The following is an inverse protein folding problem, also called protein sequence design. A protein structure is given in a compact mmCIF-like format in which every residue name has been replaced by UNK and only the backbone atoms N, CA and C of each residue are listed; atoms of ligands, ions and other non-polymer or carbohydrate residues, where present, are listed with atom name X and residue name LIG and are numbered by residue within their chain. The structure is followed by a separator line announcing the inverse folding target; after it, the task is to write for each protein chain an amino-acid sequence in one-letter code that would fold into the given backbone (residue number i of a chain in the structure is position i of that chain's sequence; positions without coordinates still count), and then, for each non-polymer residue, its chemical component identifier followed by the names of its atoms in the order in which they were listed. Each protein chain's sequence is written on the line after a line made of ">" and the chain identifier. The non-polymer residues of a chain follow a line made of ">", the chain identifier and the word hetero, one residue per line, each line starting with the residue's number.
data_IF_948463633094
#
_entry.id   IF_948463633094
#
_cell.length_a   1.000
_cell.length_b   1.000
_cell.length_c   1.000
_cell.angle_alpha   90.00
_cell.angle_beta   90.00
_cell.angle_gamma   90.00
#
_symmetry.space_group_name_H-M   'P 1'
#
loop_
_entity.id
_entity.type
_entity.pdbx_description
1 polymer ?
#
# COMPACT_ATOMS: atom_id res chain seq x y z
N UNK A 1 16.09 -22.77 2.73
CA UNK A 1 15.40 -22.48 3.10
C UNK A 1 14.79 -22.37 3.66
N UNK A 2 14.12 -21.39 4.09
CA UNK A 2 13.45 -20.88 4.48
C UNK A 2 12.36 -20.18 4.53
N UNK A 3 11.97 -19.94 4.06
CA UNK A 3 10.88 -19.70 4.18
C UNK A 3 10.59 -18.27 4.72
N UNK A 4 10.14 -17.70 4.39
CA UNK A 4 10.21 -16.79 5.38
C UNK A 4 8.75 -16.77 5.39
N UNK A 5 8.00 -16.57 5.85
CA UNK A 5 7.60 -16.25 6.63
C UNK A 5 5.81 -15.56 5.61
N UNK A 6 5.52 -15.07 6.13
CA UNK A 6 3.89 -14.32 5.96
C UNK A 6 4.04 -13.61 4.72
N UNK A 7 5.18 -12.08 5.38
CA UNK A 7 5.68 -11.44 5.01
C UNK A 7 5.94 -11.06 3.19
N UNK A 8 5.97 -12.22 2.56
CA UNK A 8 6.62 -12.52 1.33
C UNK A 8 6.72 -10.79 0.56
N UNK A 9 6.15 -10.22 -0.31
CA UNK A 9 6.32 -9.19 -1.06
C UNK A 9 6.52 -8.14 -0.24
N UNK A 10 5.60 -7.76 1.05
CA UNK A 10 5.85 -6.45 1.41
C UNK A 10 7.72 -6.52 2.19
N UNK A 11 7.58 -6.99 2.28
CA UNK A 11 9.45 -7.28 2.34
C UNK A 11 10.25 -6.76 1.79
N UNK A 12 9.68 -7.15 0.62
CA UNK A 12 10.85 -6.82 -0.83
C UNK A 12 10.98 -5.25 -0.82
N UNK A 13 12.08 -5.11 -1.28
CA UNK A 13 12.15 -3.76 -1.21
C UNK A 13 11.82 -3.12 -3.06
N UNK A 14 12.37 -3.87 -3.58
CA UNK A 14 11.75 -3.29 -4.84
C UNK A 14 10.35 -3.12 -5.40
N UNK A 15 9.32 -4.24 -4.68
CA UNK A 15 8.38 -3.93 -4.57
C UNK A 15 7.48 -3.42 -3.60
N UNK A 16 8.64 -2.71 -2.72
CA UNK A 16 8.04 -1.09 -1.90
C UNK A 16 8.49 -0.29 -2.80
N UNK A 17 8.82 -0.40 -3.47
CA UNK A 17 9.39 1.04 -4.94
C UNK A 17 8.52 1.08 -5.75
N UNK A 18 7.99 -0.14 -6.39
CA UNK A 18 7.03 -0.19 -6.91
C UNK A 18 5.87 0.06 -6.78
N UNK A 19 5.11 0.28 -5.21
CA UNK A 19 4.44 0.99 -5.03
C UNK A 19 4.03 2.37 -4.70
N UNK A 20 5.33 2.84 -5.02
CA UNK A 20 5.17 4.50 -4.86
C UNK A 20 4.62 4.67 -5.80
N UNK A 21 3.86 6.24 -5.71
CA UNK A 21 2.89 6.68 -6.57
C UNK A 21 1.87 7.10 -6.38
N UNK A 22 0.94 8.06 -6.88
CA UNK A 22 -0.34 8.55 -6.59
C UNK A 22 -1.33 7.71 -7.66
N UNK A 23 -2.39 7.31 -5.95
CA UNK A 23 -3.24 7.01 -6.67
C UNK A 23 -4.59 7.11 -6.15
N UNK A 24 -5.68 7.33 -7.16
CA UNK A 24 -7.23 8.29 -6.36
C UNK A 24 -8.49 6.99 -6.88
N UNK A 25 -9.02 7.21 -5.87
CA UNK A 25 -10.29 6.81 -5.42
C UNK A 25 -11.59 7.96 -4.70
N UNK A 26 -12.33 8.04 -5.55
CA UNK A 26 -13.58 8.80 -5.69
C UNK A 26 -13.20 10.32 -5.77
N UNK A 27 -12.77 11.03 -4.11
CA UNK A 27 -12.55 12.73 -4.54
C UNK A 27 -11.61 12.53 -4.06
N UNK A 28 -10.66 11.24 -3.33
CA UNK A 28 -9.29 11.39 -2.72
C UNK A 28 -8.55 10.80 -3.37
N UNK A 29 -7.42 11.32 -3.19
CA UNK A 29 -5.90 11.17 -3.90
C UNK A 29 -4.90 11.00 -2.64
N UNK A 30 -4.23 9.58 -3.23
CA UNK A 30 -3.47 9.01 -1.93
C UNK A 30 -1.86 8.86 -2.27
N UNK A 31 -0.91 9.70 -1.67
CA UNK A 31 0.31 9.50 -2.03
C UNK A 31 0.71 8.46 -1.14
N UNK A 32 1.58 7.33 -2.03
CA UNK A 32 2.76 6.22 -1.31
C UNK A 32 3.65 7.15 -1.71
N UNK A 33 4.54 6.47 -0.53
CA UNK A 33 5.98 7.30 -1.02
C UNK A 33 6.77 6.33 0.52
N UNK A 34 8.09 6.16 -0.04
CA UNK A 34 8.93 5.67 1.08
C UNK A 34 9.92 6.71 1.57
N UNK A 35 9.58 6.69 3.34
CA UNK A 35 10.96 7.55 4.09
C UNK A 35 12.18 6.93 4.22
N UNK A 36 12.44 8.07 5.37
CA UNK A 36 13.88 7.91 5.46
C UNK A 36 14.43 6.54 6.02
N UNK A 37 13.33 5.52 6.71
CA UNK A 37 13.63 4.21 7.02
C UNK A 37 13.24 3.15 6.32
N UNK A 38 12.87 3.60 4.70
CA UNK A 38 12.61 2.76 3.92
C UNK A 38 11.38 2.12 3.69
N UNK A 39 10.43 3.41 4.92
CA UNK A 39 8.78 2.25 5.15
C UNK A 39 8.48 3.26 4.11
N UNK A 40 7.00 2.02 3.59
CA UNK A 40 6.11 2.84 2.46
C UNK A 40 5.38 3.60 3.91
N UNK A 41 5.02 4.78 3.11
CA UNK A 41 4.25 5.60 3.90
C UNK A 41 2.55 6.07 2.34
N UNK A 42 1.54 6.18 3.64
CA UNK A 42 0.45 6.24 2.77
C UNK A 42 -0.21 8.32 3.26
N UNK A 43 -0.35 9.03 2.36
CA UNK A 43 -0.91 10.42 2.76
C UNK A 43 -2.18 10.49 1.96
N UNK A 44 -3.17 10.30 2.85
CA UNK A 44 -4.55 10.42 1.89
C UNK A 44 -4.54 11.75 1.95
N UNK A 45 -5.29 12.80 1.28
CA UNK A 45 -5.83 14.50 1.22
C UNK A 45 -6.48 14.59 1.85
N UNK A 46 -6.22 15.31 2.62
CA UNK A 46 -6.89 16.35 4.06
C UNK A 46 -6.19 15.24 5.54
N UNK A 47 -5.41 14.29 5.08
CA UNK A 47 -5.17 13.75 6.48
C UNK A 47 -3.99 13.53 6.36
N UNK A 48 -2.99 13.00 7.89
CA UNK A 48 -1.83 12.65 7.99
C UNK A 48 -1.45 11.77 7.29
N UNK A 49 0.03 11.75 7.37
CA UNK A 49 0.44 10.76 6.98
C UNK A 49 0.91 9.44 7.42
N UNK A 50 0.08 8.45 6.99
CA UNK A 50 0.61 7.01 7.91
C UNK A 50 1.27 6.19 7.68
N UNK A 51 2.11 5.61 8.48
CA UNK A 51 3.13 4.84 8.02
C UNK A 51 2.48 3.35 8.05
N UNK A 52 2.62 2.47 6.91
CA UNK A 52 2.74 0.95 6.73
C UNK A 52 3.70 0.08 7.39
N UNK A 53 3.01 -1.06 8.00
CA UNK A 53 3.81 -1.96 7.79
C UNK A 53 3.55 -3.24 7.18
N UNK A 54 4.57 -3.83 6.93
CA UNK A 54 4.40 -5.54 5.57
C UNK A 54 3.26 -6.04 6.89
N UNK A 55 2.43 -6.61 6.45
CA UNK A 55 1.37 -7.37 6.81
C UNK A 55 1.46 -9.29 5.68
N UNK A 56 0.92 -9.55 5.04
CA UNK A 56 1.30 -10.47 4.78
C UNK A 56 1.34 -9.76 2.99
N UNK A 57 2.32 -10.68 2.68
CA UNK A 57 2.41 -10.69 1.07
C UNK A 57 2.46 -9.77 0.19
N UNK A 58 1.00 -8.76 -0.59
CA UNK A 58 1.23 -7.00 -1.24
C UNK A 58 0.62 -6.46 -0.31
N UNK A 59 -0.26 -6.99 1.25
CA UNK A 59 -1.05 -6.12 2.22
C UNK A 59 0.24 -5.84 3.02
N UNK A 60 -0.21 -4.81 3.59
CA UNK A 60 0.54 -3.42 4.34
C UNK A 60 -0.61 -3.04 5.28
N UNK A 61 -0.26 -3.23 6.61
CA UNK A 61 -1.05 -2.59 7.80
C UNK A 61 -0.98 -1.13 8.20
N UNK A 62 -1.78 -0.29 8.87
CA UNK A 62 -1.21 1.21 8.74
C UNK A 62 -1.27 0.80 10.25
N UNK A 63 -0.15 1.68 10.45
CA UNK A 63 0.19 1.35 12.12
C UNK A 63 -0.78 2.22 13.17
N UNK A 64 -1.11 3.79 12.27
CA UNK A 64 -1.88 4.41 13.28
C UNK A 64 -3.74 4.03 13.18
N UNK A 65 -4.09 3.21 12.41
CA UNK A 65 -5.33 2.90 12.52
C UNK A 65 -5.52 1.20 12.45
N UNK A 66 -5.77 0.74 13.48
CA UNK A 66 -5.64 -0.24 13.84
C UNK A 66 -6.92 -1.21 12.85
N UNK A 67 -6.93 -2.40 12.54
CA UNK A 67 -8.27 -2.77 11.52
C UNK A 67 -7.98 -2.65 10.26
N UNK A 68 -7.28 -1.50 9.71
CA UNK A 68 -7.44 -0.82 8.02
C UNK A 68 -5.96 -1.54 7.60
N UNK A 69 -6.33 -2.42 6.12
CA UNK A 69 -5.31 -2.78 5.50
C UNK A 69 -5.52 -2.33 4.08
N UNK A 70 -3.97 -2.64 3.51
CA UNK A 70 -3.65 -2.17 2.27
C UNK A 70 -3.29 -3.15 1.48
N UNK A 71 -4.15 -3.49 0.48
CA UNK A 71 -3.27 -4.40 -0.62
C UNK A 71 -3.38 -3.95 -2.02
N UNK A 72 -1.67 -4.07 -2.32
CA UNK A 72 -0.99 -3.06 -3.43
C UNK A 72 -1.24 -4.51 -4.64
N UNK A 73 -2.31 -4.70 -5.54
CA UNK A 73 -2.69 -5.17 -6.79
C UNK A 73 -2.05 -5.15 -8.14
N UNK A 74 -1.33 -5.80 -8.99
CA UNK A 74 -0.64 -6.06 -9.60
C UNK A 74 -1.18 -6.43 -10.89
N UNK A 75 -1.00 -6.10 -12.20
CA UNK A 75 -1.74 -6.62 -13.88
C UNK A 75 -1.03 -7.88 -14.12
N UNK A 76 -1.28 -8.02 -15.26
CA UNK A 76 -0.58 -9.58 -15.77
C UNK A 76 0.63 -9.28 -16.36
N UNK A 77 1.41 -7.77 -15.95
CA UNK A 77 2.95 -7.62 -16.03
C UNK A 77 3.66 -7.27 -15.00
N UNK A 78 2.69 -7.10 -14.05
CA UNK A 78 3.46 -7.04 -12.66
C UNK A 78 3.59 -5.66 -12.43
N UNK A 79 2.49 -4.90 -12.88
CA UNK A 79 2.66 -3.59 -12.63
C UNK A 79 1.59 -3.56 -11.51
N UNK A 80 2.11 -2.27 -10.25
CA UNK A 80 0.97 -2.07 -9.65
C UNK A 80 0.19 -1.20 -9.78
N UNK A 81 -1.36 -1.53 -10.03
CA UNK A 81 -2.02 -0.55 -10.61
C UNK A 81 -2.94 -0.08 -9.66
N UNK A 82 -3.18 -0.31 -8.54
CA UNK A 82 -4.23 -0.31 -7.73
C UNK A 82 -4.29 -0.73 -6.45
N UNK A 83 -4.99 0.24 -5.34
CA UNK A 83 -4.84 0.06 -3.71
C UNK A 83 -6.07 -0.80 -3.36
N UNK A 84 -6.25 -1.96 -2.92
CA UNK A 84 -7.28 -2.90 -2.01
C UNK A 84 -7.57 -2.11 -0.86
N UNK A 85 -8.47 -0.78 -0.31
CA UNK A 85 -8.65 -0.88 1.25
C UNK A 85 -9.59 -1.98 1.97
N UNK A 86 -8.64 -2.52 3.19
CA UNK A 86 -9.57 -3.53 3.25
C UNK A 86 -10.22 -2.45 4.73
N UNK A 87 -11.28 -2.23 4.96
CA UNK A 87 -11.27 -1.65 6.04
C UNK A 87 -12.88 -2.17 7.03
N UNK A 88 -12.82 -1.88 8.52
CA UNK A 88 -13.78 -2.48 9.10
C UNK A 88 -15.21 -2.45 8.03
N UNK A 89 -15.86 -1.65 7.89
CA UNK A 89 -16.82 -1.24 7.34
C UNK A 89 -17.13 -1.16 5.65
N UNK A 90 -16.14 -2.10 5.76
CA UNK A 90 -15.91 -2.10 3.42
C UNK A 90 -14.21 -2.00 3.32
N UNK A 91 -14.84 -2.72 1.43
CA UNK A 91 -13.59 -2.55 0.65
C UNK A 91 -13.52 -1.74 -0.56
N UNK A 92 -12.35 -0.73 -0.39
CA UNK A 92 -12.37 0.48 -0.93
C UNK A 92 -11.36 0.64 -1.87
N UNK A 93 -11.27 0.77 -3.37
CA UNK A 93 -10.59 0.66 -4.26
C UNK A 93 -9.79 2.06 -4.79
N UNK A 94 -8.69 2.38 -5.00
CA UNK A 94 -8.01 3.71 -5.81
C UNK A 94 -7.09 2.91 -6.42
N UNK A 95 -7.43 4.01 -7.46
CA UNK A 95 -6.82 3.67 -9.13
C UNK A 95 -5.54 4.66 -9.54
N UNK A 96 -4.35 3.98 -9.85
CA UNK A 96 -3.29 4.52 -9.92
C UNK A 96 -3.12 5.43 -10.79
N UNK A 97 -2.82 6.67 -10.49
CA UNK A 97 -2.47 8.00 -11.52
C UNK A 97 -2.09 7.66 -12.36
N UNK A 98 -1.71 7.90 -13.81
CA UNK A 98 -1.08 7.54 -14.95
C UNK A 98 -0.32 9.27 -15.44
N UNK A 99 -0.47 10.21 -15.08
CA UNK A 99 0.23 11.59 -14.91
C UNK A 99 1.09 11.82 -13.86
#
# INVERSE_FOLDING_TARGET
>A
MFRRGASGEALDAAFRRACVGVYRGGATVHVVAIDADGELTLSPTGQPTYRLAPYRERVFAIRELEGYRLEFARDESGTVTKIIFHQPNGTFQAQRGTE
#
